data_IF_048519812183
#
_entry.id   IF_048519812183
#
_cell.length_a   1.000
_cell.length_b   1.000
_cell.length_c   1.000
_cell.angle_alpha   90.00
_cell.angle_beta   90.00
_cell.angle_gamma   90.00
#
_symmetry.space_group_name_H-M   'P 1'
#
loop_
_entity.id
_entity.type
_entity.pdbx_description
1 polymer ?
#
# COMPACT_ATOMS: atom_id res chain seq x y z
N UNK A 1 3.44 20.15 -13.96
CA UNK A 1 2.97 19.37 -15.38
C UNK A 1 1.90 18.69 -14.69
N UNK A 2 0.67 18.92 -15.54
CA UNK A 2 -0.57 17.82 -14.87
C UNK A 2 -0.31 16.89 -15.89
N UNK A 3 0.21 15.75 -15.28
CA UNK A 3 0.07 14.23 -15.90
C UNK A 3 -1.22 13.99 -16.45
N UNK A 4 -1.60 13.80 -17.79
CA UNK A 4 -2.38 12.75 -18.63
C UNK A 4 -3.12 12.23 -17.42
N UNK A 5 -4.29 11.84 -17.36
CA UNK A 5 -4.84 10.51 -16.64
C UNK A 5 -4.49 9.32 -17.93
N UNK A 6 -4.42 8.21 -17.05
CA UNK A 6 -3.64 6.93 -17.71
C UNK A 6 -5.20 6.50 -18.84
N UNK A 7 -4.52 5.75 -19.77
CA UNK A 7 -5.06 5.16 -20.59
C UNK A 7 -6.31 3.91 -19.39
N UNK A 8 -7.49 4.23 -19.93
CA UNK A 8 -8.44 3.07 -19.42
C UNK A 8 -7.89 1.36 -19.58
N UNK A 9 -7.95 0.70 -18.06
CA UNK A 9 -7.22 -0.72 -18.50
C UNK A 9 -8.14 -1.74 -19.29
N UNK A 10 -9.17 -1.42 -19.79
CA UNK A 10 -10.81 -2.35 -20.70
C UNK A 10 -11.06 -0.79 -21.06
N UNK A 11 -12.09 -1.47 -21.84
CA UNK A 11 -13.10 -0.99 -22.48
C UNK A 11 -14.08 -0.03 -21.32
N UNK A 12 -14.14 -0.89 -20.17
CA UNK A 12 -15.22 -0.44 -18.91
C UNK A 12 -14.39 -1.01 -17.86
N UNK A 13 -15.33 -0.65 -16.63
CA UNK A 13 -15.18 -1.27 -15.20
C UNK A 13 -14.87 -3.08 -15.48
N UNK A 14 -13.58 -3.76 -14.56
CA UNK A 14 -13.53 -4.70 -14.50
C UNK A 14 -13.80 -5.51 -13.32
N UNK A 15 -14.99 -5.23 -12.65
CA UNK A 15 -15.81 -5.17 -11.29
C UNK A 15 -16.06 -7.09 -11.53
N UNK A 16 -15.31 -7.47 -10.13
CA UNK A 16 -15.53 -8.59 -9.75
C UNK A 16 -15.83 -8.80 -8.16
N UNK A 17 -16.92 -9.79 -8.20
CA UNK A 17 -17.05 -9.65 -6.15
C UNK A 17 -16.04 -10.17 -5.51
N UNK A 18 -15.26 -10.68 -5.40
CA UNK A 18 -13.73 -10.92 -4.90
C UNK A 18 -12.63 -10.77 -5.89
N UNK A 19 -11.35 -10.50 -5.41
CA UNK A 19 -9.74 -10.40 -6.35
C UNK A 19 -9.34 -11.45 -5.31
N UNK A 20 -8.82 -12.08 -6.10
CA UNK A 20 -7.49 -13.40 -5.55
C UNK A 20 -6.23 -13.85 -6.23
N UNK A 21 -5.28 -12.92 -5.78
CA UNK A 21 -3.77 -13.27 -6.65
C UNK A 21 -2.90 -14.07 -5.69
N UNK A 22 -2.86 -13.91 -4.21
CA UNK A 22 -2.23 -14.11 -3.81
C UNK A 22 -1.92 -16.02 -3.56
N UNK A 23 -0.58 -15.56 -3.55
CA UNK A 23 -0.52 -17.21 -3.35
C UNK A 23 -0.79 -17.82 -4.36
N UNK A 24 -0.95 -17.49 -5.44
CA UNK A 24 -1.58 -17.84 -7.03
C UNK A 24 -0.26 -17.58 -8.00
N UNK A 25 -0.29 -18.54 -9.14
CA UNK A 25 0.36 -17.89 -10.22
C UNK A 25 -0.11 -17.59 -11.40
N UNK A 26 0.76 -17.17 -12.17
CA UNK A 26 -0.33 -16.64 -13.36
C UNK A 26 -0.90 -17.88 -14.54
N UNK A 27 -1.43 -17.99 -15.02
CA UNK A 27 -2.69 -18.69 -16.00
C UNK A 27 -3.32 -19.67 -15.05
N UNK A 28 -3.26 -19.25 -13.70
CA UNK A 28 -3.48 -20.55 -12.65
C UNK A 28 -4.91 -19.88 -11.85
N UNK A 29 -5.87 -20.37 -12.09
CA UNK A 29 -7.68 -20.03 -11.46
C UNK A 29 -8.09 -18.54 -11.93
N UNK A 30 -8.33 -17.77 -10.91
CA UNK A 30 -8.67 -16.50 -11.08
C UNK A 30 -7.45 -15.48 -10.96
N UNK A 31 -6.27 -16.23 -11.32
CA UNK A 31 -5.20 -14.64 -11.33
C UNK A 31 -4.84 -13.98 -12.71
N UNK A 32 -5.51 -14.37 -13.25
CA UNK A 32 -5.33 -13.10 -14.50
C UNK A 32 -6.42 -12.27 -14.79
N UNK A 33 -7.46 -12.94 -14.22
CA UNK A 33 -8.73 -11.79 -14.19
C UNK A 33 -8.73 -10.96 -12.97
N UNK A 34 -7.99 -11.49 -11.42
CA UNK A 34 -8.12 -10.47 -10.64
C UNK A 34 -7.21 -9.47 -10.57
N UNK A 35 -5.78 -9.81 -11.48
CA UNK A 35 -4.37 -9.01 -11.70
C UNK A 35 -5.05 -8.40 -13.07
N UNK A 36 -5.62 -8.32 -14.26
CA UNK A 36 -6.80 -7.02 -14.56
C UNK A 36 -7.81 -6.51 -14.12
N UNK A 37 -8.26 -6.79 -13.58
CA UNK A 37 -9.34 -6.14 -12.05
C UNK A 37 -8.66 -5.17 -11.36
N UNK A 38 -7.79 -5.46 -11.06
CA UNK A 38 -7.25 -4.61 -9.94
C UNK A 38 -6.58 -3.54 -10.30
N UNK A 39 -6.12 -3.40 -11.47
CA UNK A 39 -5.97 -2.13 -12.37
C UNK A 39 -6.65 -0.65 -12.81
N UNK A 40 -8.29 -1.62 -12.33
CA UNK A 40 -9.17 -0.63 -12.46
C UNK A 40 -8.91 0.15 -11.11
N UNK A 41 -8.34 0.04 -9.94
CA UNK A 41 -8.28 1.02 -8.78
C UNK A 41 -7.03 1.94 -9.29
N UNK A 42 -5.98 1.80 -9.58
CA UNK A 42 -4.97 3.00 -10.12
C UNK A 42 -5.32 3.72 -11.05
N UNK A 43 -6.40 3.52 -11.79
CA UNK A 43 -7.01 4.04 -13.08
C UNK A 43 -8.23 5.23 -11.81
N UNK A 44 -8.99 4.23 -11.09
CA UNK A 44 -9.90 5.68 -10.03
C UNK A 44 -8.92 6.53 -9.93
N UNK A 45 -7.74 6.47 -9.18
CA UNK A 45 -6.56 7.53 -8.44
C UNK A 45 -5.98 8.24 -9.46
N UNK A 46 -6.47 7.90 -10.68
CA UNK A 46 -5.68 8.57 -11.60
C UNK A 46 -7.03 9.73 -12.32
N UNK A 47 -8.13 9.23 -12.69
CA UNK A 47 -9.47 10.30 -12.65
C UNK A 47 -9.40 11.03 -11.30
N UNK A 48 -9.49 10.70 -10.03
CA UNK A 48 -9.26 11.89 -9.04
C UNK A 48 -8.30 12.99 -8.82
N UNK A 49 -6.92 12.27 -9.20
CA UNK A 49 -6.08 13.37 -9.35
C UNK A 49 -6.29 14.29 -10.37
N UNK A 50 -6.82 13.47 -12.07
CA UNK A 50 -7.09 14.81 -13.02
C UNK A 50 -8.47 15.70 -12.58
N UNK A 51 -9.62 15.55 -11.81
CA UNK A 51 -10.84 15.85 -11.01
C UNK A 51 -10.03 17.25 -9.81
N UNK A 52 -8.85 16.96 -9.44
CA UNK A 52 -8.42 17.52 -8.00
C UNK A 52 -7.25 18.86 -8.87
N UNK A 53 -6.42 18.42 -9.34
CA UNK A 53 -6.07 19.31 -10.38
C UNK A 53 -6.11 20.17 -11.53
N UNK A 54 -7.20 19.70 -12.10
CA UNK A 54 -7.65 20.49 -13.49
C UNK A 54 -9.47 20.71 -13.59
N UNK A 55 -10.16 19.62 -12.34
CA UNK A 55 -11.65 20.23 -12.43
C UNK A 55 -12.29 19.45 -13.45
N UNK A 56 -11.59 18.15 -14.04
CA UNK A 56 -12.04 17.56 -15.30
C UNK A 56 -13.42 17.11 -14.95
N UNK A 57 -14.99 17.37 -15.12
CA UNK A 57 -15.82 16.67 -14.99
C UNK A 57 -16.50 15.35 -15.37
N UNK A 58 -15.28 14.77 -16.61
CA UNK A 58 -15.59 13.70 -17.44
C UNK A 58 -14.70 12.84 -16.73
N UNK A 59 -13.54 13.39 -15.79
CA UNK A 59 -13.06 12.29 -15.07
C UNK A 59 -13.79 11.69 -13.77
N UNK A 60 -14.35 12.85 -13.23
CA UNK A 60 -14.60 12.52 -12.03
C UNK A 60 -16.48 11.82 -12.48
N UNK A 61 -16.74 12.08 -13.25
CA UNK A 61 -17.98 11.23 -14.09
C UNK A 61 -17.63 9.70 -13.94
N UNK A 62 -16.55 9.79 -15.11
CA UNK A 62 -15.86 8.29 -15.14
C UNK A 62 -15.65 7.70 -13.91
N UNK A 63 -14.78 8.28 -13.00
CA UNK A 63 -14.97 7.53 -11.97
C UNK A 63 -15.80 7.49 -10.76
N UNK A 64 -16.76 8.03 -10.87
CA UNK A 64 -17.87 7.77 -10.28
C UNK A 64 -19.08 6.64 -10.95
N UNK A 65 -18.46 6.13 -12.30
CA UNK A 65 -19.05 5.01 -13.03
C UNK A 65 -18.11 3.44 -12.43
N UNK A 66 -17.01 3.90 -12.44
CA UNK A 66 -15.94 2.92 -11.83
C UNK A 66 -16.46 2.43 -10.33
N UNK A 67 -16.64 3.56 -9.61
CA UNK A 67 -17.06 3.13 -8.21
C UNK A 67 -18.48 2.42 -8.47
N UNK A 68 -19.51 2.87 -8.90
CA UNK A 68 -20.83 2.33 -8.82
C UNK A 68 -20.83 0.61 -9.76
N UNK A 69 -20.02 0.88 -10.51
CA UNK A 69 -19.65 -0.62 -11.09
C UNK A 69 -19.36 -1.37 -9.78
N UNK A 70 -17.66 -1.40 -9.18
CA UNK A 70 -17.23 -2.37 -8.18
C UNK A 70 -18.06 -2.36 -7.19
N UNK A 71 -18.71 -1.41 -5.81
CA UNK A 71 -19.28 -1.09 -4.58
C UNK A 71 -20.81 -1.93 -4.44
N UNK A 72 -20.89 -1.65 -5.25
CA UNK A 72 -22.62 -3.04 -5.18
C UNK A 72 -22.32 -4.59 -4.91
N UNK A 73 -21.33 -5.21 -5.61
CA UNK A 73 -20.94 -6.85 -5.47
C UNK A 73 -19.38 -7.22 -4.92
N UNK A 74 -18.69 -6.06 -5.05
CA UNK A 74 -17.41 -6.83 -4.04
C UNK A 74 -17.70 -6.79 -2.48
N UNK A 75 -16.83 -7.83 -2.25
CA UNK A 75 -17.53 -8.61 -1.11
C UNK A 75 -15.56 -8.70 -0.12
N UNK A 76 -15.47 -7.53 0.48
CA UNK A 76 -13.81 -7.77 1.42
C UNK A 76 -13.74 -9.01 1.90
N UNK A 77 -12.41 -9.93 0.98
CA UNK A 77 -12.05 -10.44 1.64
C UNK A 77 -11.41 -10.68 2.93
N UNK A 78 -11.13 -9.21 3.48
CA UNK A 78 -9.84 -9.13 4.24
C UNK A 78 -8.12 -9.99 4.09
N UNK A 79 -8.12 -10.16 2.24
CA UNK A 79 -7.04 -10.75 2.34
C UNK A 79 -6.11 -9.32 1.84
N UNK A 80 -5.34 -9.24 2.37
CA UNK A 80 -4.49 -7.73 2.94
C UNK A 80 -3.37 -7.35 1.29
N UNK A 81 -3.20 -8.68 0.81
CA UNK A 81 -2.11 -8.95 -0.49
C UNK A 81 -3.12 -8.82 -1.68
N UNK A 82 -4.10 -9.41 -1.63
CA UNK A 82 -5.78 -9.12 -2.47
C UNK A 82 -6.15 -7.91 -2.11
N UNK A 83 -6.26 -7.36 -1.92
CA UNK A 83 -6.79 -5.81 -1.20
C UNK A 83 -5.95 -4.79 -1.12
N UNK A 84 -4.77 -5.13 -1.14
CA UNK A 84 -3.69 -3.93 -0.95
C UNK A 84 -3.55 -2.80 -2.10
N UNK A 85 -4.32 -2.87 -3.55
CA UNK A 85 -4.68 -1.68 -4.46
C UNK A 85 -5.73 -1.00 -4.07
N UNK A 86 -7.31 -1.70 -3.17
CA UNK A 86 -8.09 -0.72 -2.52
C UNK A 86 -7.64 0.56 -1.87
N UNK A 87 -6.41 0.99 -1.53
CA UNK A 87 -5.48 1.89 -1.41
C UNK A 87 -5.75 3.08 -2.19
N UNK A 88 -5.96 2.67 -3.34
CA UNK A 88 -6.24 4.13 -4.77
C UNK A 88 -7.27 4.55 -4.72
N UNK A 89 -8.08 3.30 -4.29
CA UNK A 89 -9.82 3.74 -4.43
C UNK A 89 -10.15 4.53 -3.21
N UNK A 90 -9.65 4.21 -1.92
CA UNK A 90 -9.65 5.06 -0.57
C UNK A 90 -9.19 6.56 -1.04
N UNK A 91 -8.62 6.58 -1.56
CA UNK A 91 -7.38 8.15 -1.85
C UNK A 91 -8.02 8.57 -2.53
N UNK A 92 -8.74 7.82 -3.74
CA UNK A 92 -9.57 8.53 -5.06
C UNK A 92 -11.05 8.71 -4.19
N UNK A 93 -11.45 8.61 -3.41
CA UNK A 93 -12.90 8.76 -2.49
C UNK A 93 -12.44 10.15 -2.08
N UNK A 94 -10.76 10.05 -1.21
CA UNK A 94 -10.57 11.08 -0.31
C UNK A 94 -10.78 12.56 -1.05
N UNK A 95 -9.98 12.05 -2.32
CA UNK A 95 -10.11 13.55 -3.03
C UNK A 95 -11.38 14.07 -3.86
N UNK A 96 -11.86 12.95 -3.88
CA UNK A 96 -13.20 13.37 -4.63
C UNK A 96 -15.00 13.39 -3.83
N UNK A 97 -14.70 12.97 -2.92
CA UNK A 97 -15.66 12.80 -1.68
C UNK A 97 -17.23 13.63 -1.94
N UNK A 98 -16.70 15.42 -1.99
CA UNK A 98 -17.28 16.64 -1.40
C UNK A 98 -18.32 16.59 -3.05
N UNK A 99 -17.57 15.99 -3.78
CA UNK A 99 -17.80 16.59 -5.59
C UNK A 99 -18.85 15.48 -6.69
N UNK A 100 -18.10 14.22 -5.52
CA UNK A 100 -18.92 12.81 -6.12
C UNK A 100 -20.61 12.88 -6.10
N UNK A 101 -21.49 12.08 -7.12
CA UNK A 101 -23.07 12.36 -6.81
C UNK A 101 -22.88 11.41 -5.43
N UNK A 102 -23.87 12.20 -4.75
CA UNK A 102 -24.21 11.87 -3.26
C UNK A 102 -24.76 10.52 -3.39
N UNK A 103 -25.19 9.84 -3.96
CA UNK A 103 -25.00 8.37 -3.90
C UNK A 103 -24.28 7.68 -4.39
N UNK A 104 -23.35 7.71 -4.97
CA UNK A 104 -21.75 6.90 -5.07
C UNK A 104 -21.14 7.53 -3.98
N UNK A 105 -20.82 8.70 -3.44
CA UNK A 105 -20.02 9.18 -2.25
C UNK A 105 -20.76 8.31 -1.15
N UNK A 106 -21.95 8.31 -0.75
CA UNK A 106 -22.69 7.40 0.30
C UNK A 106 -21.65 6.11 0.13
N UNK A 107 -22.28 5.58 -0.80
CA UNK A 107 -21.96 3.79 -1.34
C UNK A 107 -20.54 3.71 -0.67
N UNK A 108 -19.59 4.56 -1.37
CA UNK A 108 -18.61 4.31 -1.15
C UNK A 108 -17.80 4.87 -0.16
N UNK A 109 -18.26 5.66 0.84
CA UNK A 109 -18.15 5.95 2.42
C UNK A 109 -18.32 4.47 3.60
N UNK A 110 -19.78 4.12 2.89
CA UNK A 110 -19.67 2.79 3.41
C UNK A 110 -19.28 1.80 3.26
N UNK A 111 -18.80 1.58 2.27
CA UNK A 111 -17.41 0.60 1.86
C UNK A 111 -16.21 0.47 2.26
N UNK A 112 -15.86 1.51 2.12
CA UNK A 112 -14.45 2.23 3.28
C UNK A 112 -14.95 1.88 4.97
N UNK A 113 -15.78 2.54 5.30
CA UNK A 113 -16.42 1.76 6.52
C UNK A 113 -16.23 0.73 6.83
N UNK A 114 -17.04 -0.02 5.78
CA UNK A 114 -16.38 -1.77 6.32
C UNK A 114 -15.46 -2.42 5.98
N UNK A 115 -14.44 -1.77 5.85
CA UNK A 115 -13.04 -2.09 5.02
C UNK A 115 -12.54 -2.06 6.47
N UNK A 116 -12.34 -0.98 6.68
CA UNK A 116 -11.74 -0.28 8.18
C UNK A 116 -12.12 -1.27 9.19
N UNK A 117 -13.14 -1.66 9.60
CA UNK A 117 -13.69 -2.24 10.33
C UNK A 117 -13.41 -3.41 10.57
N UNK A 118 -13.71 -4.22 9.43
CA UNK A 118 -13.22 -5.27 9.26
C UNK A 118 -11.88 -5.76 9.25
N UNK A 119 -11.17 -5.26 8.60
CA UNK A 119 -9.39 -5.05 9.28
C UNK A 119 -8.76 -5.10 10.87
N UNK A 120 -9.38 -3.85 11.12
CA UNK A 120 -9.33 -3.70 12.58
C UNK A 120 -10.21 -4.47 13.52
N UNK A 121 -10.96 -5.32 13.34
CA UNK A 121 -11.53 -6.50 13.64
C UNK A 121 -10.26 -7.81 13.99
N UNK A 122 -10.53 -8.19 12.65
CA UNK A 122 -9.52 -8.97 12.72
C UNK A 122 -8.17 -9.35 13.47
N UNK A 123 -7.70 -8.22 12.95
CA UNK A 123 -6.17 -7.48 13.55
C UNK A 123 -6.64 -7.55 15.19
N UNK A 124 -7.21 -7.42 16.12
CA UNK A 124 -7.55 -6.85 17.05
C UNK A 124 -8.09 -8.78 17.35
N UNK A 125 -8.43 -9.75 16.55
CA UNK A 125 -8.53 -11.05 16.79
C UNK A 125 -7.65 -11.85 16.89
N UNK A 126 -6.33 -11.47 16.37
CA UNK A 126 -5.15 -11.98 16.49
C UNK A 126 -4.15 -11.15 17.51
N UNK A 127 -4.70 -10.22 18.12
CA UNK A 127 -3.79 -9.11 18.98
C UNK A 127 -2.47 -10.10 19.53
N UNK A 128 -1.58 -10.12 19.50
CA UNK A 128 -0.52 -11.03 19.59
C UNK A 128 0.07 -12.12 19.27
N UNK A 129 -0.54 -12.61 18.42
CA UNK A 129 0.21 -13.44 17.19
C UNK A 129 1.38 -13.22 16.62
N UNK A 130 2.59 -13.42 17.10
CA UNK A 130 3.77 -12.74 16.61
C UNK A 130 4.20 -13.62 15.34
N UNK A 131 3.36 -14.69 14.89
CA UNK A 131 3.62 -16.12 13.64
C UNK A 131 3.13 -15.50 12.03
N UNK A 132 3.59 -15.72 11.04
CA UNK A 132 3.61 -16.01 9.90
C UNK A 132 2.28 -14.49 9.65
N UNK A 133 0.86 -14.76 8.59
CA UNK A 133 0.23 -13.16 8.74
C UNK A 133 0.26 -12.55 9.20
N UNK A 134 0.33 -12.60 10.60
CA UNK A 134 0.21 -11.27 11.49
C UNK A 134 0.86 -10.57 11.81
N UNK A 135 2.46 -10.71 11.78
CA UNK A 135 3.30 -10.23 12.27
C UNK A 135 4.43 -10.06 11.05
N UNK A 136 4.57 -10.50 10.00
CA UNK A 136 4.76 -9.84 8.12
C UNK A 136 4.28 -8.82 7.87
N UNK A 137 4.93 -8.56 6.05
CA UNK A 137 4.23 -7.64 5.72
C UNK A 137 2.56 -7.77 5.31
N UNK A 138 2.00 -8.60 5.57
CA UNK A 138 0.30 -8.93 5.46
C UNK A 138 0.01 -8.22 6.50
N UNK A 139 0.22 -8.13 7.38
CA UNK A 139 -0.02 -7.22 8.95
C UNK A 139 0.54 -5.81 8.47
N UNK A 140 1.63 -5.50 8.17
CA UNK A 140 2.05 -4.17 7.57
C UNK A 140 0.79 -3.80 6.72
N UNK A 141 0.06 -4.39 5.66
CA UNK A 141 -0.86 -3.86 4.36
C UNK A 141 -2.05 -4.00 5.15
N UNK A 142 -2.64 -4.63 6.21
CA UNK A 142 -3.77 -4.55 6.77
C UNK A 142 -3.96 -3.28 7.54
N UNK A 143 -2.64 -2.84 8.03
CA UNK A 143 -2.73 -1.77 9.08
C UNK A 143 -2.52 -0.48 7.71
N UNK A 144 -1.95 -0.48 6.54
CA UNK A 144 -1.91 0.48 5.65
C UNK A 144 -3.43 1.01 5.19
N UNK A 145 -4.34 -0.25 5.22
CA UNK A 145 -5.81 -0.07 4.53
C UNK A 145 -6.58 0.55 5.22
N UNK A 146 -6.31 0.22 6.97
CA UNK A 146 -7.24 0.09 7.98
C UNK A 146 -6.31 1.95 8.24
N UNK A 147 -5.59 2.37 7.80
CA UNK A 147 -4.88 3.78 8.72
C UNK A 147 -5.71 4.90 7.65
N UNK A 148 -5.39 4.56 6.05
CA UNK A 148 -5.88 4.92 5.09
C UNK A 148 -7.31 5.47 5.12
N UNK A 149 -8.14 4.25 5.17
CA UNK A 149 -9.80 4.16 5.51
C UNK A 149 -9.91 5.45 7.05
N UNK A 150 -9.44 5.24 7.87
CA UNK A 150 -9.79 5.95 8.80
C UNK A 150 -9.19 7.46 8.92
N UNK A 151 -8.43 7.97 7.98
CA UNK A 151 -7.87 9.14 7.10
C UNK A 151 -9.21 9.61 6.30
N UNK A 152 -9.37 9.10 5.30
CA UNK A 152 -10.11 9.04 4.05
C UNK A 152 -12.23 9.72 4.62
N UNK A 153 -12.01 8.70 5.92
CA UNK A 153 -13.39 9.07 6.49
C UNK A 153 -13.45 10.46 7.90
N UNK A 154 -11.84 10.74 8.27
CA UNK A 154 -12.10 11.21 8.91
C UNK A 154 -12.64 11.13 10.55
N UNK A 155 -12.18 9.73 10.53
CA UNK A 155 -12.67 8.59 11.67
C UNK A 155 -11.90 8.87 12.86
N UNK A 156 -11.74 9.78 14.44
CA UNK A 156 -10.42 9.56 15.12
C UNK A 156 -10.38 8.22 16.05
N UNK A 157 -11.98 7.23 15.71
CA UNK A 157 -11.73 6.30 16.81
C UNK A 157 -10.87 5.16 16.14
N UNK A 158 -11.35 5.27 14.58
CA UNK A 158 -10.92 4.45 13.52
C UNK A 158 -9.16 4.11 13.74
N UNK A 159 -8.75 5.29 13.62
CA UNK A 159 -7.51 5.99 13.63
C UNK A 159 -6.77 5.56 14.93
N UNK A 160 -7.18 5.77 16.07
CA UNK A 160 -6.82 5.40 17.06
C UNK A 160 -6.38 3.95 17.16
N UNK A 161 -7.83 3.14 16.96
CA UNK A 161 -7.00 1.53 16.65
C UNK A 161 -5.79 1.28 15.38
N UNK A 162 -6.10 2.13 14.58
CA UNK A 162 -4.93 1.57 13.67
C UNK A 162 -3.61 2.13 14.36
N UNK A 163 -3.64 3.04 15.14
CA UNK A 163 -2.61 3.90 15.68
C UNK A 163 -1.80 2.46 16.33
N UNK A 164 -2.71 1.88 17.29
CA UNK A 164 -2.36 0.82 18.51
C UNK A 164 -1.91 -0.42 18.19
N UNK A 165 -2.58 -0.54 16.49
CA UNK A 165 -2.18 -1.75 15.56
C UNK A 165 -0.54 -1.39 14.97
N UNK A 166 -0.45 0.06 14.35
CA UNK A 166 0.86 0.23 14.06
C UNK A 166 1.95 -0.26 14.93
N UNK A 167 1.88 0.76 16.29
CA UNK A 167 2.94 0.31 17.17
C UNK A 167 3.25 -1.46 17.82
N UNK A 168 1.69 -1.93 17.38
CA UNK A 168 2.15 -3.08 17.86
C UNK A 168 2.72 -4.07 16.93
N UNK A 169 2.06 -3.90 15.60
CA UNK A 169 3.29 -4.18 14.20
C UNK A 169 5.24 -4.34 14.67
N UNK A 170 5.31 -2.61 14.97
CA UNK A 170 6.21 -2.50 14.90
C UNK A 170 7.55 -3.78 15.78
N UNK A 171 6.35 -3.26 17.06
CA UNK A 171 6.92 -4.71 18.07
C UNK A 171 7.41 -6.07 17.49
N UNK A 172 6.29 -6.63 17.03
CA UNK A 172 6.81 -7.83 16.59
C UNK A 172 7.68 -8.35 15.00
N UNK A 173 7.32 -7.03 14.24
CA UNK A 173 7.88 -7.40 12.71
C UNK A 173 9.33 -6.67 12.38
N UNK A 174 10.01 -6.06 13.91
CA UNK A 174 11.22 -5.43 13.58
C UNK A 174 12.04 -6.20 14.63
N UNK A 175 13.08 -6.32 14.26
CA UNK A 175 14.57 -6.74 15.28
C UNK A 175 14.64 -5.16 15.75
N UNK A 176 15.78 -5.34 16.81
CA UNK A 176 15.73 -3.91 17.00
C UNK A 176 16.90 -3.28 16.61
N UNK A 177 17.92 -3.79 15.90
CA UNK A 177 18.61 -3.18 14.81
C UNK A 177 17.85 -2.63 13.43
N UNK A 178 16.62 -2.96 13.18
CA UNK A 178 15.68 -2.71 11.95
C UNK A 178 15.40 -3.36 11.21
N UNK A 179 15.88 -4.65 11.00
CA UNK A 179 15.79 -5.96 10.22
C UNK A 179 13.92 -6.44 10.37
N UNK A 180 13.19 -6.26 9.23
CA UNK A 180 12.04 -6.79 9.59
C UNK A 180 11.89 -8.91 9.50
N UNK A 181 11.06 -9.24 9.79
CA UNK A 181 10.76 -10.75 10.26
C UNK A 181 11.06 -11.11 8.18
N UNK A 182 10.38 -10.38 7.47
CA UNK A 182 10.46 -10.78 5.82
C UNK A 182 11.82 -11.02 5.44
N UNK A 183 12.84 -10.55 6.21
CA UNK A 183 14.03 -10.57 5.68
C UNK A 183 15.07 -12.00 6.17
N UNK A 184 14.50 -11.88 7.20
CA UNK A 184 14.71 -13.65 7.77
C UNK A 184 14.41 -14.48 7.73
N UNK A 185 13.00 -14.42 6.95
CA UNK A 185 12.56 -15.71 6.23
C UNK A 185 12.51 -16.32 4.55
N UNK A 186 12.18 -14.86 4.44
CA UNK A 186 12.43 -15.25 2.70
C UNK A 186 14.20 -15.44 2.27
N UNK A 187 14.65 -14.52 2.99
CA UNK A 187 16.43 -13.73 2.57
C UNK A 187 15.96 -13.20 1.12
N UNK A 188 15.51 -12.42 1.28
CA UNK A 188 14.78 -11.23 0.02
C UNK A 188 15.11 -9.59 0.31
N UNK A 189 15.64 -8.39 0.14
CA UNK A 189 14.94 -7.29 0.04
C UNK A 189 13.80 -6.68 -0.81
N UNK A 190 13.63 -7.57 -1.87
CA UNK A 190 12.23 -7.02 -2.31
C UNK A 190 10.73 -7.04 -0.76
N UNK A 191 11.01 -8.29 -0.31
CA UNK A 191 9.83 -8.11 0.75
C UNK A 191 10.36 -7.52 1.89
N UNK A 192 11.38 -7.52 2.33
CA UNK A 192 11.79 -5.33 2.89
C UNK A 192 11.13 -4.52 2.36
N UNK A 193 11.10 -3.99 1.38
CA UNK A 193 10.88 -2.78 0.53
C UNK A 193 9.02 -3.29 0.64
N UNK A 194 8.32 -4.77 0.52
CA UNK A 194 7.34 -5.02 0.52
C UNK A 194 6.54 -5.08 1.87
N UNK A 195 7.35 -4.98 2.92
CA UNK A 195 6.99 -4.95 4.40
C UNK A 195 6.75 -3.44 4.55
N UNK A 196 7.78 -2.46 4.34
CA UNK A 196 7.63 -1.18 5.11
C UNK A 196 7.03 0.05 4.31
N UNK A 197 7.19 -0.69 2.69
CA UNK A 197 6.14 0.64 1.95
C UNK A 197 4.85 0.90 2.44
N UNK A 198 3.98 -0.09 3.25
CA UNK A 198 1.95 -0.11 3.81
C UNK A 198 2.35 0.74 4.61
N UNK A 199 3.74 0.45 5.56
CA UNK A 199 4.04 1.12 6.86
C UNK A 199 4.18 2.71 6.58
N UNK A 200 5.14 3.15 5.79
CA UNK A 200 5.35 4.28 5.39
C UNK A 200 4.17 5.47 5.17
N UNK A 201 3.37 4.48 4.29
CA UNK A 201 1.87 4.97 3.91
C UNK A 201 1.16 5.29 4.89
N UNK A 202 1.20 4.47 5.91
CA UNK A 202 0.17 4.56 7.03
C UNK A 202 0.72 6.44 7.93
N UNK A 203 2.04 6.39 8.03
CA UNK A 203 2.83 7.50 8.74
C UNK A 203 2.47 8.08 8.40
N UNK A 204 2.91 8.82 6.69
CA UNK A 204 2.50 9.67 5.63
C UNK A 204 0.78 10.49 5.94
N UNK A 205 -0.36 9.28 6.17
CA UNK A 205 -1.82 9.61 6.74
C UNK A 205 -1.35 10.42 8.28
N UNK A 206 -0.61 9.57 8.91
CA UNK A 206 -0.19 10.05 10.46
C UNK A 206 0.12 11.25 10.65
N UNK A 207 1.15 12.20 9.55
CA UNK A 207 1.81 13.11 9.30
C UNK A 207 1.00 13.97 9.30
N UNK A 208 0.07 13.93 7.99
CA UNK A 208 -0.85 14.73 8.33
C UNK A 208 -1.96 15.28 8.46
N UNK A 209 -1.86 14.19 9.80
CA UNK A 209 -2.45 14.69 11.35
C UNK A 209 -1.84 15.52 12.70
N UNK A 210 -0.56 15.49 12.37
CA UNK A 210 0.02 16.04 13.46
C UNK A 210 1.23 14.89 14.09
N UNK A 211 0.78 13.69 13.72
CA UNK A 211 1.58 12.39 14.57
C UNK A 211 2.70 11.94 13.76
N UNK A 212 3.65 11.96 14.40
CA UNK A 212 5.03 11.66 13.91
C UNK A 212 5.07 9.75 14.42
N UNK A 213 4.71 9.45 12.93
CA UNK A 213 4.60 7.77 13.34
C UNK A 213 5.89 7.08 12.62
N UNK A 214 6.61 7.54 12.08
CA UNK A 214 8.10 6.94 11.58
C UNK A 214 8.91 7.25 12.81
N UNK A 215 8.78 7.70 13.87
CA UNK A 215 9.62 8.04 15.23
C UNK A 215 8.82 6.96 16.11
N UNK A 216 7.73 6.85 16.50
CA UNK A 216 6.91 6.31 17.66
C UNK A 216 7.48 4.45 17.82
N UNK A 217 7.88 4.25 18.84
CA UNK A 217 8.69 3.37 19.43
C UNK A 217 7.91 2.07 19.74
N UNK A 218 8.08 0.93 19.09
CA UNK A 218 7.98 -0.34 19.62
C UNK A 218 8.03 -0.87 20.99
N UNK A 219 8.01 -1.58 21.34
CA UNK A 219 7.81 -2.69 22.83
C UNK A 219 9.66 -2.57 23.46
N UNK A 220 10.92 -2.53 22.08
CA UNK A 220 12.11 -2.73 22.50
C UNK A 220 12.56 -1.34 21.68
N UNK A 221 11.73 -0.57 21.91
CA UNK A 221 12.53 0.84 21.05
C UNK A 221 12.60 0.53 19.80
N UNK A 222 11.73 -0.61 18.60
CA UNK A 222 12.02 -0.69 17.28
C UNK A 222 11.39 0.91 16.55
N UNK A 223 11.51 1.22 15.93
CA UNK A 223 10.96 2.43 14.79
C UNK A 223 11.12 2.00 13.49
N UNK A 224 10.10 2.41 12.76
CA UNK A 224 10.03 2.82 11.65
C UNK A 224 11.67 3.26 10.93
N UNK A 225 11.70 4.53 11.17
CA UNK A 225 13.22 4.97 10.72
C UNK A 225 14.12 3.73 11.04
N UNK A 226 14.53 3.11 12.15
CA UNK A 226 15.39 2.33 12.06
C UNK A 226 15.08 1.16 10.97
N UNK A 227 14.30 0.43 10.43
CA UNK A 227 13.84 -0.51 9.57
C UNK A 227 14.52 0.09 8.28
N UNK A 228 13.46 1.88 7.80
CA UNK A 228 14.55 2.50 6.67
C UNK A 228 15.89 2.43 6.25
N UNK A 229 16.25 2.65 7.69
CA UNK A 229 17.85 3.14 7.61
C UNK A 229 18.93 1.91 7.60
N UNK A 230 18.10 0.86 8.24
CA UNK A 230 18.78 -0.71 7.47
C UNK A 230 19.02 -1.03 6.50
N UNK A 231 17.44 -0.54 5.47
CA UNK A 231 17.71 -0.81 4.20
C UNK A 231 18.47 -0.18 3.03
N UNK A 232 18.92 1.26 4.11
CA UNK A 232 19.68 1.76 3.22
C UNK A 232 20.75 2.17 2.63
N UNK A 233 22.15 1.17 3.03
CA UNK A 233 23.41 0.52 2.46
C UNK A 233 22.79 -0.19 0.81
N UNK A 234 21.91 -0.66 1.17
CA UNK A 234 21.52 -1.83 0.10
C UNK A 234 20.76 -0.99 -1.36
N UNK A 235 19.79 0.08 -0.71
CA UNK A 235 19.18 1.14 -1.78
C UNK A 235 20.33 1.73 -2.49
N UNK A 236 21.29 2.04 -1.19
CA UNK A 236 22.73 3.07 -2.30
C UNK A 236 23.41 2.46 -3.20
N UNK A 237 23.47 1.46 -3.01
CA UNK A 237 24.49 0.36 -3.56
C UNK A 237 25.98 0.25 -2.89
N UNK A 238 25.74 0.39 -1.61
CA UNK A 238 26.76 0.32 -0.83
C UNK A 238 27.17 -1.58 -0.34
N UNK A 239 25.88 -1.87 0.03
CA UNK A 239 25.82 -3.18 -0.12
C UNK A 239 24.93 -4.01 -1.43
N UNK A 240 25.19 -4.89 -1.66
CA UNK A 240 24.40 -5.94 -2.72
C UNK A 240 23.95 -7.29 -2.07
N UNK A 241 23.06 -7.90 -2.86
CA UNK A 241 21.87 -9.27 -2.24
C UNK A 241 21.98 -9.86 -3.02
N UNK A 242 22.05 -11.02 -2.89
CA UNK A 242 21.26 -11.85 -4.38
C UNK A 242 19.68 -12.60 -2.92
N UNK A 243 18.92 -12.21 -4.48
CA UNK A 243 17.38 -12.44 -3.86
C UNK A 243 17.00 -13.86 -3.59
N UNK A 244 16.40 -14.38 -2.37
CA UNK A 244 15.60 -15.80 -2.35
C UNK A 244 16.97 -17.05 -2.09
N UNK A 245 18.16 -16.55 -2.23
CA UNK A 245 19.22 -17.57 -2.57
C UNK A 245 18.94 -18.62 -1.20
N UNK A 246 18.04 -17.86 0.01
CA UNK A 246 18.46 -18.94 1.31
C UNK A 246 16.92 -19.12 1.59
N UNK A 247 15.78 -18.67 0.97
CA UNK A 247 14.47 -18.68 1.29
C UNK A 247 14.22 -19.82 1.62
N UNK A 248 13.07 -19.90 2.54
CA UNK A 248 12.34 -21.06 3.16
C UNK A 248 10.71 -21.34 3.02
N UNK A 249 10.42 -20.01 2.31
CA UNK A 249 9.10 -20.42 1.91
C UNK A 249 8.49 -21.38 0.79
N UNK A 250 8.06 -21.75 0.87
CA UNK A 250 7.86 -23.05 -0.10
C UNK A 250 6.71 -21.97 -1.51
N UNK A 251 6.35 -21.17 -1.25
CA UNK A 251 5.33 -20.50 -2.43
C UNK A 251 6.65 -19.45 -3.70
N UNK A 252 7.76 -18.80 -2.35
CA UNK A 252 9.06 -18.09 -3.30
C UNK A 252 9.49 -18.74 -4.37
N UNK A 253 10.35 -20.24 -3.69
CA UNK A 253 10.73 -21.17 -4.25
C UNK A 253 9.63 -21.88 -5.61
N UNK A 254 8.68 -21.56 -5.55
CA UNK A 254 7.59 -21.82 -6.70
C UNK A 254 7.86 -20.90 -7.60
N UNK A 255 7.49 -19.84 -7.27
CA UNK A 255 7.60 -18.48 -8.22
C UNK A 255 9.14 -18.51 -9.33
N UNK A 256 9.70 -18.61 -8.61
CA UNK A 256 11.72 -19.13 -8.77
C UNK A 256 11.56 -20.27 -9.92
N UNK A 257 10.30 -21.19 -9.57
CA UNK A 257 11.01 -22.39 -10.68
C UNK A 257 9.53 -22.03 -11.80
N UNK A 258 9.08 -21.53 -11.58
CA UNK A 258 8.17 -20.81 -13.06
C UNK A 258 8.74 -19.33 -13.46
N UNK A 259 9.87 -19.35 -13.29
CA UNK A 259 10.45 -18.29 -13.80
C UNK A 259 9.55 -16.64 -13.70
N UNK A 260 9.51 -16.61 -12.61
CA UNK A 260 8.66 -15.17 -12.57
C UNK A 260 9.77 -14.29 -12.41
N UNK A 261 9.76 -13.22 -12.85
CA UNK A 261 10.61 -11.91 -12.66
C UNK A 261 11.12 -11.56 -11.53
N UNK A 262 12.08 -11.13 -10.48
CA UNK A 262 12.41 -11.06 -9.48
C UNK A 262 12.09 -12.02 -8.26
N UNK A 263 12.27 -12.96 -9.03
CA UNK A 263 12.62 -14.45 -7.32
C UNK A 263 13.83 -15.01 -7.47
N UNK A 264 14.77 -14.35 -8.14
CA UNK A 264 16.21 -14.93 -7.89
C UNK A 264 16.88 -13.99 -8.40
N UNK A 265 18.68 -14.15 -8.43
CA UNK A 265 19.36 -13.06 -8.59
C UNK A 265 19.50 -11.99 -8.05
N UNK A 266 20.35 -11.14 -8.61
CA UNK A 266 21.00 -9.58 -7.40
C UNK A 266 19.64 -8.89 -7.69
N UNK A 267 19.60 -8.20 -5.96
CA UNK A 267 18.13 -6.87 -5.90
C UNK A 267 19.02 -5.83 -6.79
N UNK A 268 17.88 -5.02 -7.32
CA UNK A 268 17.50 -4.00 -8.19
C UNK A 268 17.57 -3.18 -6.97
N UNK A 269 18.09 -2.09 -6.70
CA UNK A 269 17.95 -1.06 -5.72
C UNK A 269 16.97 -0.23 -5.80
N UNK A 270 16.38 0.20 -7.60
CA UNK A 270 15.34 0.73 -8.30
C UNK A 270 13.91 0.07 -7.49
N UNK A 271 13.66 -1.23 -6.91
CA UNK A 271 12.70 -1.53 -6.34
C UNK A 271 12.23 -0.86 -5.42
N UNK A 272 13.10 -0.11 -4.43
CA UNK A 272 12.96 0.47 -3.34
C UNK A 272 12.54 2.10 -3.79
N UNK A 273 12.19 2.72 -4.64
CA UNK A 273 11.38 3.92 -5.22
C UNK A 273 10.61 4.39 -4.59
N UNK A 274 9.88 3.78 -4.58
CA UNK A 274 8.45 3.90 -4.27
C UNK A 274 8.76 4.23 -2.86
N UNK A 275 9.03 3.09 -1.80
CA UNK A 275 9.28 3.61 -0.47
C UNK A 275 9.96 4.67 -0.07
N UNK A 276 11.36 5.02 -0.71
CA UNK A 276 12.17 5.95 -0.57
C UNK A 276 11.48 7.46 -0.40
N UNK A 277 11.24 7.40 -1.67
CA UNK A 277 10.05 8.80 -2.03
C UNK A 277 8.99 8.83 -0.81
N UNK A 278 8.18 7.85 -0.69
CA UNK A 278 7.34 7.93 0.45
C UNK A 278 7.55 8.09 1.75
N UNK A 279 8.99 7.61 1.63
CA UNK A 279 9.50 8.17 2.83
C UNK A 279 10.18 9.46 3.41
N UNK A 280 10.23 10.45 2.03
CA UNK A 280 10.47 11.81 1.96
C UNK A 280 9.53 12.86 2.25
N UNK A 281 8.12 12.12 2.29
CA UNK A 281 7.22 13.19 2.97
C UNK A 281 7.56 13.42 4.42
N UNK A 282 8.35 12.14 4.98
CA UNK A 282 8.19 12.09 6.93
C UNK A 282 9.45 12.36 6.92
N UNK A 283 10.17 12.49 6.35
CA UNK A 283 11.88 12.73 6.70
C UNK A 283 12.36 13.13 5.34
N UNK A 284 13.14 14.90 5.36
CA UNK A 284 13.99 14.95 4.26
C UNK A 284 14.59 14.21 3.92
N UNK A 285 15.88 13.91 4.74
CA UNK A 285 16.75 13.10 4.80
C UNK A 285 16.97 11.91 3.32
N UNK A 286 15.72 11.53 3.45
CA UNK A 286 15.52 10.01 2.66
C UNK A 286 15.61 11.00 1.61
N UNK A 287 15.13 12.07 0.88
CA UNK A 287 15.30 12.50 -0.21
C UNK A 287 16.17 12.61 -1.01
N UNK A 288 17.80 12.38 -1.04
CA UNK A 288 18.29 12.29 -1.79
C UNK A 288 18.45 10.87 -2.46
N UNK A 289 18.22 9.78 -1.64
CA UNK A 289 18.28 8.27 -2.23
C UNK A 289 16.91 8.45 -2.87
N UNK A 290 15.87 9.03 -2.70
CA UNK A 290 14.64 8.53 -3.54
C UNK A 290 14.64 9.34 -4.77
N UNK A 291 15.48 10.11 -5.10
CA UNK A 291 15.67 10.84 -6.44
C UNK A 291 16.83 10.20 -6.93
N UNK A 292 17.82 9.30 -6.68
CA UNK A 292 18.77 8.58 -7.04
C UNK A 292 18.08 7.61 -7.47
N UNK A 293 17.21 7.07 -6.77
CA UNK A 293 16.29 5.64 -6.92
C UNK A 293 15.69 6.30 -8.55
N UNK A 294 14.55 7.08 -8.28
CA UNK A 294 13.74 7.46 -9.38
C UNK A 294 13.90 9.35 -9.71
N UNK A 295 14.08 9.54 -10.79
CA UNK A 295 13.48 11.16 -10.86
C UNK A 295 12.37 12.12 -10.60
N UNK A 296 10.77 10.94 -10.46
CA UNK A 296 10.17 11.56 -9.92
C UNK A 296 9.28 10.62 -9.42
N UNK A 297 8.79 11.68 -7.87
CA UNK A 297 7.98 10.56 -7.06
C UNK A 297 6.96 9.78 -8.06
N UNK A 298 6.69 8.24 -7.03
CA UNK A 298 5.15 7.76 -7.71
C UNK A 298 3.91 8.45 -7.63
N UNK A 299 2.95 7.81 -8.60
CA UNK A 299 1.53 8.24 -8.86
C UNK A 299 1.07 8.77 -7.61
N UNK A 300 0.79 7.53 -6.47
CA UNK A 300 0.19 7.37 -5.22
C UNK A 300 0.70 8.90 -4.11
N UNK A 301 1.68 9.73 -4.30
CA UNK A 301 2.25 10.25 -3.63
C UNK A 301 2.15 12.20 -3.92
N UNK A 302 1.54 11.67 -5.54
CA UNK A 302 0.64 12.69 -6.41
C UNK A 302 -0.40 13.17 -5.14
N UNK A 303 -1.62 12.27 -4.52
CA UNK A 303 -2.28 12.41 -3.68
C UNK A 303 -2.03 13.41 -2.91
N UNK A 304 -1.18 13.00 -1.90
CA UNK A 304 -0.06 13.72 -1.14
C UNK A 304 0.35 15.15 -1.32
N UNK A 305 0.64 15.59 -2.34
CA UNK A 305 1.31 16.89 -2.92
C UNK A 305 -0.04 17.91 -2.98
N UNK A 306 0.60 19.09 -2.82
CA UNK A 306 -0.62 20.26 -3.01
C UNK A 306 -1.23 20.50 -4.24
N UNK A 307 -2.03 20.60 -4.77
CA UNK A 307 -2.92 20.78 -6.12
C UNK A 307 -2.13 21.85 -6.93
N UNK A 308 -1.51 20.97 -7.98
CA UNK A 308 -1.20 22.25 -9.02
C UNK A 308 -2.35 23.65 -9.07
N UNK A 309 -1.24 24.74 -8.43
CA UNK A 309 -2.09 25.73 -8.85
C UNK A 309 -1.71 26.24 -10.43
N UNK A 310 -3.23 26.41 -11.32
CA UNK A 310 -2.71 26.75 -12.92
C UNK A 310 -2.55 28.60 -12.76
#
# INVERSE_FOLDING_TARGET
MAQAVSHPPAAGPQALPVIHTAGTLPHTGSHDQSAAAVRDFGHMLDLALAWRDNRDAAALARLASYLDAWLPGYRPSFQPIDETNLSNLIVAYQLTAADLPAATARRSRAFIKTLAEGYLQQMAAHRGDAHGVWSNNWQSHRIKLATLAAGALNDPALFARARAAFVAQLSVNLKPDGEVLDFGERDALHYVVYDLEPLVLAAAVAQGRGEDWLHLPGAEGQTLARALDWLLPYAQGQRSHEEFRNTTVRFDVQRAQAGLPGYAGPWDPRGARNLYWSASLLDPRYAPIARQLAASPPRLLWAYAPACQG
#
